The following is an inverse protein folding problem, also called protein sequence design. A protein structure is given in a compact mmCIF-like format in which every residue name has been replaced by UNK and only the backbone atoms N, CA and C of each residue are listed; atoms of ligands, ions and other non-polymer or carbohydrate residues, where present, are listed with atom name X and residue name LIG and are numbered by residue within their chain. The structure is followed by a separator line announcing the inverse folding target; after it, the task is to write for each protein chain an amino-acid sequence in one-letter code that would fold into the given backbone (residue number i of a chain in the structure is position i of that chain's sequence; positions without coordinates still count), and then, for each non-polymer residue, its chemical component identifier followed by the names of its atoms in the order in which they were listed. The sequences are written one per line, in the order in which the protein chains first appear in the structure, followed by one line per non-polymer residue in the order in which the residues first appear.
data_IF_620294372567
#
_entry.id   IF_620294372567
#
_cell.length_a   1.000
_cell.length_b   1.000
_cell.length_c   1.000
_cell.angle_alpha   90.00
_cell.angle_beta   90.00
_cell.angle_gamma   90.00
#
_symmetry.space_group_name_H-M   'P 1'
#
loop_
_entity.id
_entity.type
_entity.pdbx_description
1 polymer ?
#
# COMPACT_ATOMS: atom_id res chain seq x y z
N UNK A 1 -21.67 -10.29 4.06
CA UNK A 1 -22.53 -9.05 4.32
C UNK A 1 -22.61 -9.26 6.06
N UNK A 2 -23.50 -10.60 5.90
CA UNK A 2 -23.80 -10.85 7.16
C UNK A 2 -23.21 -10.82 8.16
N UNK A 3 -21.53 -11.28 8.39
CA UNK A 3 -21.32 -11.08 9.59
C UNK A 3 -20.49 -9.49 9.87
N UNK A 4 -20.48 -8.55 9.17
CA UNK A 4 -20.31 -7.44 8.94
C UNK A 4 -21.28 -6.73 9.81
N UNK A 5 -22.57 -6.68 9.64
CA UNK A 5 -23.74 -5.98 10.26
C UNK A 5 -24.14 -6.67 11.67
N UNK A 6 -23.26 -8.28 11.76
CA UNK A 6 -23.82 -9.19 12.79
C UNK A 6 -22.54 -8.53 14.20
N UNK A 7 -21.16 -7.90 13.48
CA UNK A 7 -20.22 -7.05 14.23
C UNK A 7 -20.77 -5.94 14.53
N UNK A 8 -21.16 -4.79 14.28
CA UNK A 8 -21.52 -3.53 14.27
C UNK A 8 -22.90 -3.76 15.16
N UNK A 9 -23.90 -4.68 14.65
CA UNK A 9 -24.78 -5.11 15.79
C UNK A 9 -24.48 -5.28 17.52
N UNK A 10 -23.15 -6.51 17.38
CA UNK A 10 -22.62 -6.53 18.72
C UNK A 10 -21.92 -6.10 19.45
N UNK A 11 -21.51 -5.00 18.49
CA UNK A 11 -20.99 -3.25 19.19
C UNK A 11 -21.76 -2.80 19.74
N UNK A 12 -22.91 -2.45 18.65
CA UNK A 12 -24.06 -1.33 19.66
C UNK A 12 -24.66 -2.01 20.40
N UNK A 13 -24.93 -3.75 20.49
CA UNK A 13 -25.48 -4.02 21.90
C UNK A 13 -25.04 -3.83 23.35
N UNK A 14 -23.37 -4.42 22.97
CA UNK A 14 -22.79 -4.03 23.88
C UNK A 14 -22.74 -2.27 24.57
N UNK A 15 -22.54 -1.75 23.67
CA UNK A 15 -22.67 -0.07 24.00
C UNK A 15 -23.93 -0.04 24.67
N UNK A 16 -25.62 -0.38 24.24
CA UNK A 16 -26.60 -0.46 24.80
C UNK A 16 -26.55 -1.55 26.19
N UNK A 17 -25.90 -2.47 26.34
CA UNK A 17 -26.01 -2.97 27.58
C UNK A 17 -25.32 -2.31 28.93
N UNK A 18 -24.45 -1.47 28.14
CA UNK A 18 -23.24 -1.02 29.25
C UNK A 18 -24.00 0.43 29.65
N UNK A 19 -24.54 0.86 28.81
CA UNK A 19 -25.19 2.33 28.99
C UNK A 19 -24.66 3.48 28.69
N UNK A 20 -24.02 3.38 27.79
CA UNK A 20 -22.39 3.85 26.89
C UNK A 20 -23.45 4.45 25.67
N UNK A 21 -24.67 5.49 26.21
CA UNK A 21 -25.34 5.74 25.12
C UNK A 21 -24.93 7.21 24.54
N UNK A 22 -24.10 8.25 24.48
CA UNK A 22 -23.53 8.85 24.08
C UNK A 22 -22.28 8.82 23.19
N UNK A 23 -21.63 7.17 23.66
CA UNK A 23 -20.32 6.28 22.89
C UNK A 23 -21.24 6.08 21.97
N UNK A 24 -22.30 5.47 21.67
CA UNK A 24 -23.28 5.37 21.08
C UNK A 24 -23.85 6.28 19.72
N UNK A 25 -24.53 7.51 20.42
CA UNK A 25 -24.51 8.34 19.35
C UNK A 25 -23.25 8.93 18.60
N UNK A 26 -22.21 8.99 19.31
CA UNK A 26 -20.92 9.41 18.64
C UNK A 26 -20.62 8.45 17.31
N UNK A 27 -21.01 6.85 18.58
CA UNK A 27 -20.26 5.98 17.15
C UNK A 27 -21.51 5.75 15.83
N UNK A 28 -22.47 6.15 15.95
CA UNK A 28 -23.55 6.27 14.64
C UNK A 28 -23.31 7.49 13.60
N UNK A 29 -23.23 8.53 14.24
CA UNK A 29 -22.73 9.32 13.89
C UNK A 29 -21.54 9.41 12.93
N UNK A 30 -20.63 9.16 13.43
CA UNK A 30 -19.49 8.73 12.35
C UNK A 30 -19.49 7.26 11.51
N UNK A 31 -20.05 6.35 11.61
CA UNK A 31 -20.71 5.39 10.78
C UNK A 31 -21.28 6.24 9.97
N UNK A 32 -22.12 7.21 9.80
CA UNK A 32 -22.94 8.14 8.82
C UNK A 32 -22.04 8.68 7.97
N UNK A 33 -21.35 9.21 8.76
CA UNK A 33 -20.35 10.26 7.87
C UNK A 33 -19.44 9.90 7.00
N UNK A 34 -18.80 8.93 6.97
CA UNK A 34 -17.82 8.49 6.15
C UNK A 34 -16.08 8.72 6.03
N UNK A 35 -16.13 9.95 7.44
CA UNK A 35 -15.04 10.84 7.23
C UNK A 35 -13.61 9.72 7.40
N UNK A 36 -13.49 8.58 8.02
CA UNK A 36 -12.24 7.83 8.20
C UNK A 36 -11.88 7.12 7.04
N UNK A 37 -12.66 6.99 5.84
CA UNK A 37 -12.16 6.11 4.85
C UNK A 37 -11.20 6.84 3.64
N UNK A 38 -11.19 8.67 4.02
CA UNK A 38 -10.26 9.10 3.53
C UNK A 38 -8.62 9.68 4.04
N UNK A 39 -8.90 9.68 5.39
CA UNK A 39 -7.65 10.01 6.21
C UNK A 39 -7.20 8.39 6.46
N UNK A 40 -8.01 7.05 6.20
CA UNK A 40 -6.83 6.25 5.99
C UNK A 40 -5.73 5.63 5.01
N UNK A 41 -6.73 6.18 3.74
CA UNK A 41 -5.49 6.00 2.62
C UNK A 41 -4.54 7.03 2.86
N UNK A 42 -4.73 8.65 3.46
CA UNK A 42 -3.98 9.38 3.10
C UNK A 42 -2.85 8.46 4.63
N UNK A 43 -2.84 8.09 5.52
CA UNK A 43 -2.30 7.06 6.23
C UNK A 43 -1.01 6.22 5.53
N UNK A 44 -1.50 5.43 4.87
CA UNK A 44 -1.45 4.23 4.29
C UNK A 44 -0.37 5.08 2.88
N UNK A 45 -0.48 6.45 2.25
CA UNK A 45 0.18 6.83 1.50
C UNK A 45 1.36 7.35 1.73
N UNK A 46 1.12 8.04 3.03
CA UNK A 46 2.11 8.76 4.10
C UNK A 46 3.06 8.06 4.83
N UNK A 47 2.76 6.44 5.07
CA UNK A 47 3.28 5.54 5.50
C UNK A 47 4.28 5.00 3.95
N UNK A 48 4.08 4.81 2.87
CA UNK A 48 4.78 4.37 1.56
C UNK A 48 5.65 5.87 1.46
N UNK A 49 5.14 6.44 1.01
CA UNK A 49 5.81 7.94 0.51
C UNK A 49 6.18 8.85 1.37
N UNK A 50 6.23 8.57 2.35
CA UNK A 50 6.97 10.02 3.75
C UNK A 50 7.81 8.92 4.40
N UNK A 51 7.65 7.88 4.69
CA UNK A 51 7.97 6.80 5.75
C UNK A 51 8.82 5.36 5.24
N UNK A 52 8.31 4.68 4.59
CA UNK A 52 9.26 3.27 3.97
C UNK A 52 9.75 3.75 2.90
N UNK A 53 9.54 4.22 1.89
CA UNK A 53 10.69 4.74 1.01
C UNK A 53 11.73 5.63 1.26
N UNK A 54 11.65 6.86 1.57
CA UNK A 54 12.51 7.70 2.49
C UNK A 54 13.34 7.31 3.11
N UNK A 55 13.10 6.51 4.36
CA UNK A 55 13.83 5.99 5.07
C UNK A 55 14.72 4.25 4.85
N UNK A 56 14.24 3.91 3.68
CA UNK A 56 14.95 2.55 3.57
C UNK A 56 14.23 1.35 3.53
N UNK A 57 13.12 1.44 4.28
CA UNK A 57 12.28 -0.04 5.13
C UNK A 57 11.46 -0.24 3.68
N UNK A 58 12.31 -0.91 2.96
CA UNK A 58 12.26 -1.63 2.03
C UNK A 58 11.08 -3.26 2.87
N UNK A 59 11.36 -4.21 3.90
CA UNK A 59 10.49 -4.95 4.30
C UNK A 59 9.58 -4.26 4.83
N UNK A 60 9.32 -2.97 5.39
CA UNK A 60 7.80 -2.82 5.90
C UNK A 60 7.46 -2.78 4.43
N UNK A 61 7.55 -2.33 3.31
CA UNK A 61 6.95 -1.57 2.11
C UNK A 61 6.72 -3.52 1.25
N UNK A 62 7.73 -4.08 1.56
CA UNK A 62 7.03 -5.66 0.88
C UNK A 62 5.83 -6.16 1.74
N UNK A 63 5.96 -5.79 2.75
CA UNK A 63 5.20 -6.54 3.70
C UNK A 63 3.84 -6.05 4.06
N UNK A 64 3.84 -4.14 3.45
CA UNK A 64 2.05 -3.97 3.21
C UNK A 64 1.94 -4.09 1.70
N UNK A 65 2.52 -4.72 0.81
CA UNK A 65 2.23 -4.95 -0.06
C UNK A 65 1.66 -6.56 -0.54
N UNK A 66 2.23 -7.35 0.39
CA UNK A 66 1.64 -8.98 0.72
C UNK A 66 0.75 -8.83 1.79
N UNK A 67 0.66 -7.62 2.33
CA UNK A 67 -0.96 -8.14 3.08
C UNK A 67 -2.30 -7.74 2.35
N UNK A 68 -2.03 -6.63 1.26
CA UNK A 68 -3.21 -6.61 0.41
C UNK A 68 -3.22 -7.50 -0.56
N UNK A 69 -2.00 -8.16 -0.99
CA UNK A 69 -2.50 -9.21 -1.89
C UNK A 69 -2.63 -10.10 -1.34
N UNK A 70 -2.77 -10.33 -0.10
CA UNK A 70 -2.93 -11.97 0.93
C UNK A 70 -5.12 -11.71 0.80
N UNK A 71 -5.00 -10.40 1.15
CA UNK A 71 -6.69 -10.06 1.49
C UNK A 71 -7.05 -10.04 0.56
N UNK A 72 -6.88 -9.58 -1.29
CA UNK A 72 -7.23 -9.75 -2.12
C UNK A 72 -7.53 -11.29 -2.39
N UNK A 73 -6.39 -11.78 -2.05
CA UNK A 73 -6.46 -13.49 -2.42
C UNK A 73 -7.83 -14.62 -2.63
N UNK A 74 -8.57 -13.88 -1.83
CA UNK A 74 -9.53 -15.21 -1.72
C UNK A 74 -10.79 -14.49 -2.54
N UNK A 75 -10.53 -13.06 -3.47
CA UNK A 75 -11.17 -12.98 -4.57
C UNK A 75 -10.77 -13.49 -6.07
N UNK A 76 -9.92 -14.59 -6.20
CA UNK A 76 -9.11 -15.28 -7.21
C UNK A 76 -9.49 -14.42 -8.72
N UNK A 77 -10.49 -13.74 -9.06
CA UNK A 77 -10.44 -13.85 -10.25
C UNK A 77 -10.91 -11.75 -10.69
N UNK A 78 -10.62 -11.30 -9.48
CA UNK A 78 -10.55 -9.42 -9.54
C UNK A 78 -9.81 -9.00 -9.97
N UNK A 79 -10.17 -8.06 -11.29
CA UNK A 79 -9.11 -7.02 -12.12
C UNK A 79 -7.91 -6.60 -10.80
N UNK A 80 -8.49 -6.70 -9.65
CA UNK A 80 -8.10 -5.38 -9.22
C UNK A 80 -6.80 -6.48 -8.22
N UNK A 81 -6.49 -7.77 -8.15
CA UNK A 81 -5.37 -7.99 -7.75
C UNK A 81 -4.04 -8.05 -9.08
N UNK A 82 -4.41 -8.34 -10.33
CA UNK A 82 -3.56 -7.47 -11.12
C UNK A 82 -3.51 -6.60 -11.23
N UNK A 83 -3.96 -5.48 -10.76
CA UNK A 83 -3.78 -3.82 -10.93
C UNK A 83 -3.10 -3.52 -9.17
N UNK A 84 -3.08 -4.22 -8.43
CA UNK A 84 -2.18 -4.42 -7.13
C UNK A 84 -0.96 -4.98 -7.66
N UNK A 85 -0.61 -6.23 -8.82
CA UNK A 85 0.61 -6.32 -8.93
C UNK A 85 1.08 -5.11 -10.16
N UNK A 86 0.58 -5.02 -10.70
CA UNK A 86 1.34 -3.33 -11.42
C UNK A 86 1.61 -2.68 -10.23
N UNK A 87 0.90 -1.75 -9.33
CA UNK A 87 0.97 -0.96 -8.63
C UNK A 87 2.45 -1.30 -7.86
N UNK A 88 2.31 -2.90 -7.12
CA UNK A 88 3.49 -3.14 -6.35
C UNK A 88 4.96 -3.37 -7.05
N UNK A 89 4.68 -3.45 -8.27
CA UNK A 89 5.83 -3.14 -8.89
C UNK A 89 6.45 -1.84 -9.14
N UNK A 90 5.53 -1.00 -9.70
CA UNK A 90 5.92 0.45 -9.53
C UNK A 90 6.34 1.16 -8.27
N UNK A 91 5.70 0.71 -6.80
CA UNK A 91 6.20 0.82 -5.98
C UNK A 91 7.54 0.53 -5.71
N UNK A 92 7.87 -0.97 -5.99
CA UNK A 92 9.46 -1.03 -5.56
C UNK A 92 10.30 -0.58 -6.46
N UNK A 93 10.17 -0.35 -7.98
CA UNK A 93 10.87 0.37 -8.52
C UNK A 93 10.98 1.24 -8.17
N UNK A 94 10.16 2.32 -7.75
CA UNK A 94 10.42 3.77 -7.05
C UNK A 94 11.17 3.60 -5.70
N UNK A 95 11.08 2.44 -4.64
CA UNK A 95 12.03 2.46 -3.80
C UNK A 95 13.09 2.64 -4.39
N UNK A 96 13.99 1.74 -5.40
CA UNK A 96 15.01 1.55 -6.23
C UNK A 96 15.36 2.96 -6.49
N UNK A 97 14.86 3.46 -7.18
CA UNK A 97 15.48 4.45 -8.03
C UNK A 97 15.40 5.98 -6.81
N UNK A 98 14.77 6.15 -5.61
CA UNK A 98 14.78 6.86 -4.81
C UNK A 98 15.95 6.33 -3.64
N UNK A 99 16.35 5.19 -3.71
CA UNK A 99 17.78 4.56 -2.73
C UNK A 99 18.91 5.19 -3.97
N UNK A 100 18.79 4.87 -5.10
CA UNK A 100 19.97 5.43 -6.54
C UNK A 100 20.13 6.64 -6.26
N UNK A 101 18.98 7.78 -5.89
CA UNK A 101 18.70 8.90 -5.76
C UNK A 101 19.62 9.98 -4.20
N UNK A 102 19.22 8.85 -3.65
CA UNK A 102 20.26 9.17 -2.35
C UNK A 102 21.59 8.52 -2.27
N UNK A 103 22.25 7.90 -3.32
CA UNK A 103 23.11 7.98 -3.46
C UNK A 103 23.14 6.37 -2.14
N UNK A 104 22.00 5.56 -2.11
CA UNK A 104 22.30 4.55 -1.29
C UNK A 104 22.27 3.25 -2.12
N UNK A 105 23.15 3.05 -2.90
CA UNK A 105 23.53 1.32 -3.94
C UNK A 105 23.08 0.60 -2.59
N UNK A 106 23.95 0.83 -1.98
CA UNK A 106 23.93 -0.29 -0.51
C UNK A 106 22.30 -1.01 -0.50
N UNK A 107 21.68 -0.11 -0.44
CA UNK A 107 20.29 -0.33 0.36
C UNK A 107 19.71 -1.29 -1.10
N UNK A 108 19.76 -0.59 -2.36
CA UNK A 108 19.25 -1.25 -3.37
C UNK A 108 19.77 -2.97 -3.68
N UNK A 109 21.29 -2.75 -3.20
CA UNK A 109 22.19 -4.39 -3.15
C UNK A 109 21.03 -5.57 -2.07
N UNK A 110 21.26 -4.63 -0.83
CA UNK A 110 20.37 -5.49 0.03
C UNK A 110 18.87 -5.74 -0.39
N UNK A 111 18.11 -4.92 -0.72
CA UNK A 111 16.80 -4.93 -1.42
C UNK A 111 16.99 -6.44 -2.32
N UNK A 112 17.86 -6.23 -3.28
CA UNK A 112 17.71 -7.63 -4.52
C UNK A 112 17.95 -8.75 -4.00
N UNK A 113 19.28 -8.64 -3.01
CA UNK A 113 19.71 -9.90 -2.07
C UNK A 113 18.66 -10.45 -1.61
N UNK A 114 17.66 -9.91 -0.82
CA UNK A 114 16.42 -10.05 -0.15
C UNK A 114 15.59 -10.79 -1.11
N UNK A 115 14.96 -9.99 -1.74
CA UNK A 115 13.53 -10.01 -2.57
C UNK A 115 14.48 -10.59 -4.17
N UNK A 116 15.06 -9.87 -4.34
CA UNK A 116 15.20 -10.73 -5.92
C UNK A 116 14.56 -12.04 -6.54
N UNK A 117 15.34 -12.73 -5.50
CA UNK A 117 14.45 -14.35 -6.21
C UNK A 117 12.98 -14.22 -6.24
N UNK A 118 12.36 -14.16 -5.52
CA UNK A 118 10.42 -13.78 -5.77
C UNK A 118 10.64 -12.71 -7.13
N UNK A 119 11.24 -11.65 -6.79
CA UNK A 119 11.21 -10.63 -8.50
C UNK A 119 11.28 -11.21 -9.42
N UNK A 120 12.17 -12.49 -10.07
CA UNK A 120 12.61 -12.78 -11.02
C UNK A 120 11.28 -14.25 -11.48
N UNK A 121 10.92 -14.16 -10.34
CA UNK A 121 9.28 -15.25 -10.72
C UNK A 121 8.52 -14.69 -10.95
N UNK A 122 8.49 -13.30 -11.17
CA UNK A 122 6.90 -12.45 -11.21
C UNK A 122 7.26 -12.35 -12.71
N UNK A 123 6.11 -12.00 -13.53
CA UNK A 123 5.66 -11.77 -14.91
C UNK A 123 6.36 -10.40 -15.57
N UNK A 124 6.72 -9.49 -14.31
CA UNK A 124 7.04 -8.21 -14.57
C UNK A 124 8.70 -8.04 -14.41
N UNK A 125 9.27 -7.92 -15.84
CA UNK A 125 10.37 -7.82 -15.96
C UNK A 125 11.46 -6.70 -14.98
N UNK A 126 12.39 -7.84 -14.30
CA UNK A 126 13.51 -7.09 -12.78
C UNK A 126 14.53 -7.05 -13.71
N UNK A 127 14.85 -7.92 -14.85
CA UNK A 127 16.55 -8.39 -14.76
C UNK A 127 16.85 -7.68 -15.26
N UNK A 128 16.73 -6.28 -16.15
CA UNK A 128 17.52 -4.99 -16.03
C UNK A 128 17.54 -4.70 -15.02
N UNK A 129 16.68 -4.53 -13.74
CA UNK A 129 16.99 -3.24 -12.85
C UNK A 129 17.86 -3.99 -12.14
N UNK A 130 18.25 -5.28 -11.77
CA UNK A 130 18.97 -6.02 -10.88
C UNK A 130 21.23 -5.37 -11.27
N UNK A 131 20.88 -4.55 -12.60
CA UNK A 131 21.79 -3.93 -12.88
C UNK A 131 22.29 -2.12 -12.73
N UNK A 132 21.22 -1.71 -12.05
CA UNK A 132 21.01 -0.44 -11.80
C UNK A 132 21.59 0.36 -10.88
N UNK A 133 22.08 -0.21 -9.57
CA UNK A 133 22.98 0.19 -8.78
C UNK A 133 24.32 0.01 -8.77
N UNK A 134 25.05 -0.28 -10.41
CA UNK A 134 26.07 -0.38 -11.31
C UNK A 134 26.88 0.80 -12.04
N UNK A 135 25.07 1.40 -13.00
CA UNK A 135 25.16 2.09 -13.46
C UNK A 135 25.86 3.50 -13.01
N UNK A 136 26.69 4.44 -13.53
CA UNK A 136 27.07 5.68 -13.29
C UNK A 136 25.89 6.39 -13.07
N UNK A 137 25.15 6.90 -14.26
CA UNK A 137 23.95 7.48 -14.58
C UNK A 137 22.98 6.78 -14.85
N UNK A 138 22.15 6.19 -14.07
CA UNK A 138 20.99 5.42 -14.40
C UNK A 138 19.75 6.73 -14.96
N UNK A 139 19.72 7.92 -14.37
CA UNK A 139 18.94 8.91 -14.88
C UNK A 139 18.94 9.34 -16.25
N UNK A 140 20.09 8.92 -17.08
CA UNK A 140 20.36 9.05 -18.17
C UNK A 140 20.11 8.40 -19.68
N UNK A 141 19.73 6.63 -18.70
CA UNK A 141 19.63 5.60 -19.43
C UNK A 141 18.19 5.82 -20.31
N UNK A 142 18.00 5.50 -21.36
CA UNK A 142 16.59 5.44 -21.97
C UNK A 142 16.00 4.87 -21.33
N UNK A 143 16.42 3.47 -20.64
CA UNK A 143 15.87 2.64 -20.11
C UNK A 143 15.37 2.81 -18.75
N UNK A 144 15.63 3.82 -17.77
CA UNK A 144 15.38 3.95 -16.59
C UNK A 144 14.94 5.51 -16.36
N UNK A 145 15.14 6.43 -17.19
CA UNK A 145 14.90 7.84 -17.77
C UNK A 145 13.77 8.16 -17.15
N UNK A 146 12.68 7.75 -17.37
CA UNK A 146 11.46 7.85 -16.94
C UNK A 146 10.57 7.78 -15.72
N UNK A 147 11.52 6.62 -15.17
CA UNK A 147 11.04 6.58 -13.68
C UNK A 147 11.88 7.84 -12.56
N UNK A 148 12.85 8.78 -12.97
CA UNK A 148 13.58 9.72 -12.44
C UNK A 148 12.81 10.99 -12.76
N UNK A 149 11.95 10.95 -13.52
CA UNK A 149 10.57 12.14 -13.97
C UNK A 149 9.67 12.21 -12.51
N UNK A 150 9.45 13.48 -12.37
CA UNK A 150 8.45 14.06 -11.67
C UNK A 150 7.22 13.74 -12.04
N UNK A 151 6.65 13.67 -13.45
CA UNK A 151 5.83 12.99 -14.01
C UNK A 151 5.13 11.74 -13.81
N UNK A 152 5.93 10.93 -13.92
CA UNK A 152 5.99 9.42 -13.35
C UNK A 152 5.91 9.49 -11.90
N UNK A 153 6.24 9.69 -10.83
CA UNK A 153 6.13 10.31 -9.37
C UNK A 153 4.68 10.49 -9.29
N UNK A 154 4.52 11.87 -10.27
CA UNK A 154 2.97 12.07 -9.40
C UNK A 154 2.11 11.09 -10.46
N UNK A 155 2.31 10.45 -11.28
CA UNK A 155 1.13 8.83 -11.86
C UNK A 155 1.59 8.01 -10.59
N UNK A 156 2.39 7.67 -10.21
CA UNK A 156 2.30 6.68 -9.50
C UNK A 156 1.71 6.82 -8.12
N UNK A 157 1.80 8.35 -7.51
CA UNK A 157 1.38 8.84 -6.39
C UNK A 157 -0.30 8.75 -6.57
N UNK A 158 -0.85 9.30 -7.78
CA UNK A 158 -2.35 9.63 -7.81
C UNK A 158 -2.85 7.41 -8.51
N UNK A 159 -2.01 6.99 -9.23
CA UNK A 159 -2.53 5.67 -9.03
C UNK A 159 -2.58 5.12 -7.70
N UNK A 160 -1.57 4.75 -6.79
CA UNK A 160 -1.64 4.71 -5.64
C UNK A 160 -2.94 5.03 -4.62
N UNK A 161 -2.97 6.19 -4.66
CA UNK A 161 -4.14 6.87 -3.91
C UNK A 161 -5.51 6.40 -4.97
N UNK A 162 -5.96 6.19 -6.38
CA UNK A 162 -6.69 5.83 -7.12
C UNK A 162 -7.14 4.06 -6.28
N UNK A 163 -6.15 3.33 -6.09
CA UNK A 163 -5.85 1.97 -6.44
C UNK A 163 -6.80 1.72 -5.23
N UNK A 164 -5.69 2.20 -4.09
CA UNK A 164 -6.58 2.09 -2.52
C UNK A 164 -7.98 2.80 -2.11
N UNK A 165 -7.93 3.76 -2.83
CA UNK A 165 -9.90 4.49 -3.33
C UNK A 165 -10.84 2.83 -3.47
N UNK A 166 -10.21 2.42 -4.93
CA UNK A 166 -10.86 1.72 -5.12
C UNK A 166 -10.88 0.14 -4.24
N UNK A 167 -9.78 -0.29 -3.97
CA UNK A 167 -9.72 -1.19 -2.64
C UNK A 167 -10.89 -0.89 -1.00
N UNK A 168 -10.42 0.27 -0.77
CA UNK A 168 -11.47 0.67 0.18
C UNK A 168 -13.17 1.02 -0.27
N UNK A 169 -13.56 1.29 -1.10
CA UNK A 169 -14.33 1.64 -1.73
C UNK A 169 -15.22 -0.07 -2.10
N UNK A 170 -14.32 -1.16 -2.82
CA UNK A 170 -15.01 -2.47 -3.70
C UNK A 170 -14.68 -2.92 -2.48
N UNK A 171 -14.18 -2.94 -1.52
CA UNK A 171 -14.42 -3.95 0.14
C UNK A 171 -14.91 -2.99 1.16
N UNK A 172 -16.66 -2.79 0.66
CA UNK A 172 -17.27 -2.48 1.90
C UNK A 172 -16.61 -3.34 3.92
N UNK A 173 -15.75 -3.52 3.19
CA UNK A 173 -15.29 -4.45 4.87
C UNK A 173 -13.84 -3.38 5.33
N UNK A 174 -13.11 -2.89 4.61
CA UNK A 174 -12.29 -1.89 5.35
C UNK A 174 -13.28 -0.47 6.00
N UNK A 175 -14.35 -0.82 6.71
CA UNK A 175 -14.52 -0.02 7.16
C UNK A 175 -13.74 -0.17 8.55
N UNK A 176 -13.37 -1.52 9.12
CA UNK A 176 -13.11 -2.09 10.47
C UNK A 176 -11.76 -2.54 10.68
N UNK A 177 -10.85 -2.26 9.93
CA UNK A 177 -9.34 -2.00 10.23
C UNK A 177 -8.12 -1.26 10.82
N UNK A 178 -9.01 0.03 11.24
CA UNK A 178 -8.22 1.39 11.78
C UNK A 178 -8.36 1.49 13.02
N UNK A 179 -8.97 0.27 13.68
CA UNK A 179 -8.54 0.08 15.10
C UNK A 179 -7.98 -0.92 15.89
N UNK A 180 -7.49 -1.58 14.85
CA UNK A 180 -6.34 -2.56 16.21
C UNK A 180 -5.09 -2.17 15.31
N UNK A 181 -4.28 -1.05 15.16
CA UNK A 181 -2.74 -1.77 15.41
C UNK A 181 -1.96 -0.63 16.19
N UNK A 182 -2.18 -0.49 17.26
CA UNK A 182 -1.30 -0.19 18.45
C UNK A 182 -1.39 -0.27 19.83
N UNK A 183 -0.95 -2.00 19.93
CA UNK A 183 -0.10 -1.81 21.34
C UNK A 183 0.91 -2.95 21.30
#
# INVERSE_FOLDING_TARGET
MEKMQHAEELVREFLVFRGFTSTLESYEAELRTDIGKGFEIDKILDLIFSVYVPKFHADKLVALLGFFKHYLSPSSDTPLVSTLSKLETSLLRFYVVHAVQCNRNDKVVDFFALYGAELLQRSQDWTHWFAIPYKKNPHLDPEFRVFFSKEWYQALHLSSRNFFSEVFNATHILRINSFFFFC
#
